data_IF_556902034031
#
_entry.id   IF_556902034031
#
_cell.length_a   1.000
_cell.length_b   1.000
_cell.length_c   1.000
_cell.angle_alpha   90.00
_cell.angle_beta   90.00
_cell.angle_gamma   90.00
#
_symmetry.space_group_name_H-M   'P 1'
#
loop_
_entity.id
_entity.type
_entity.pdbx_description
1 polymer ?
#
# COMPACT_ATOMS: atom_id res chain seq x y z
N UNK A 1 15.74 -6.08 -8.85
CA UNK A 1 15.96 -5.11 -8.67
C UNK A 1 16.03 -4.98 -6.90
N UNK A 2 16.63 -4.57 -6.12
CA UNK A 2 17.00 -4.72 -4.57
C UNK A 2 15.91 -3.28 -4.10
N UNK A 3 15.38 -2.56 -4.67
CA UNK A 3 15.13 -1.12 -4.05
C UNK A 3 14.14 -0.62 -4.44
N UNK A 4 12.50 -1.27 -4.75
CA UNK A 4 11.36 -0.82 -4.90
C UNK A 4 10.92 -1.11 -2.94
N UNK A 5 10.61 -2.20 -2.21
CA UNK A 5 10.34 -2.19 -0.96
C UNK A 5 11.19 -1.98 -0.20
N UNK A 6 12.58 -1.76 -0.14
CA UNK A 6 13.64 -0.86 0.31
C UNK A 6 13.38 0.67 0.39
N UNK A 7 12.79 1.60 -0.92
CA UNK A 7 12.36 3.03 -0.35
C UNK A 7 11.32 3.11 0.56
N UNK A 8 10.25 2.10 0.43
CA UNK A 8 8.80 2.19 0.99
C UNK A 8 9.45 2.17 2.48
N UNK A 9 10.43 0.91 2.77
CA UNK A 9 10.57 0.71 4.55
C UNK A 9 11.40 1.87 4.69
N UNK A 10 12.75 2.51 3.78
CA UNK A 10 13.41 3.48 4.66
C UNK A 10 12.20 4.65 4.91
N UNK A 11 11.34 5.16 4.01
CA UNK A 11 10.50 6.39 4.27
C UNK A 11 9.71 5.89 5.45
N UNK A 12 9.41 4.69 5.42
CA UNK A 12 7.98 4.29 6.68
C UNK A 12 9.21 4.51 8.08
N UNK A 13 10.65 4.05 8.19
CA UNK A 13 11.53 3.57 9.28
C UNK A 13 12.15 5.44 9.42
N UNK A 14 11.84 5.98 8.44
CA UNK A 14 12.13 7.69 9.10
C UNK A 14 10.81 8.37 9.56
N UNK A 15 10.21 7.90 9.04
CA UNK A 15 8.42 8.47 9.26
C UNK A 15 8.49 8.08 11.09
N UNK A 16 8.71 6.79 11.28
CA UNK A 16 8.75 6.16 12.41
C UNK A 16 9.88 6.89 13.43
N UNK A 17 10.69 6.85 12.89
CA UNK A 17 11.89 7.47 13.54
C UNK A 17 11.63 8.88 14.26
N UNK A 18 10.82 9.71 13.30
CA UNK A 18 10.76 11.13 14.03
C UNK A 18 9.25 11.49 14.34
N UNK A 19 8.36 10.34 15.11
CA UNK A 19 7.11 10.07 15.44
C UNK A 19 7.41 9.92 17.24
N UNK A 20 6.83 10.88 17.79
CA UNK A 20 6.69 10.73 19.36
C UNK A 20 5.79 10.01 20.16
N UNK A 21 5.17 9.32 20.54
CA UNK A 21 4.93 8.35 20.76
C UNK A 21 3.65 9.07 21.92
N UNK A 22 2.61 8.87 21.78
CA UNK A 22 1.45 9.39 22.82
C UNK A 22 0.11 8.59 23.58
N UNK A 23 -0.09 8.98 24.42
CA UNK A 23 -1.54 8.30 25.01
C UNK A 23 -2.34 7.27 24.08
N UNK A 24 -2.70 7.64 22.97
CA UNK A 24 -3.41 7.31 22.47
C UNK A 24 -3.08 6.62 21.46
N UNK A 25 -1.93 7.08 20.77
CA UNK A 25 -1.36 6.13 19.62
C UNK A 25 0.33 5.47 19.22
N UNK A 26 0.50 4.37 19.93
CA UNK A 26 1.47 3.96 20.11
C UNK A 26 2.15 4.06 18.92
N UNK A 27 3.59 3.53 18.68
CA UNK A 27 4.90 3.91 17.97
C UNK A 27 4.90 2.67 16.71
N UNK A 28 4.36 1.43 17.06
CA UNK A 28 3.97 0.14 16.35
C UNK A 28 2.27 0.37 15.74
N UNK A 29 2.10 1.21 16.25
CA UNK A 29 0.37 1.62 15.50
C UNK A 29 0.67 2.55 14.26
N UNK A 30 1.77 3.47 14.49
CA UNK A 30 2.18 4.44 13.77
C UNK A 30 2.74 4.15 12.45
N UNK A 31 3.96 2.99 12.58
CA UNK A 31 4.73 1.95 11.91
C UNK A 31 3.52 1.42 10.89
N UNK A 32 2.77 1.14 11.05
CA UNK A 32 1.84 0.06 10.47
C UNK A 32 1.07 0.77 9.56
N UNK A 33 0.28 1.84 10.40
CA UNK A 33 -0.73 3.09 9.88
C UNK A 33 0.45 3.78 8.32
N UNK A 34 1.58 4.19 8.89
CA UNK A 34 2.19 4.71 7.77
C UNK A 34 2.87 3.78 6.77
N UNK A 35 3.24 2.63 6.97
CA UNK A 35 3.05 1.76 5.86
C UNK A 35 1.86 1.51 5.27
N UNK A 36 0.56 1.39 5.60
CA UNK A 36 -0.43 0.97 4.91
C UNK A 36 -0.75 2.50 3.90
N UNK A 37 0.08 3.72 4.28
CA UNK A 37 -0.05 4.83 3.55
C UNK A 37 0.27 4.61 2.53
N UNK A 38 2.24 4.18 2.74
CA UNK A 38 2.71 4.80 1.29
C UNK A 38 2.54 2.91 0.42
N UNK A 39 1.61 2.32 1.20
CA UNK A 39 1.79 0.83 0.17
C UNK A 39 0.48 1.24 -0.20
N UNK A 40 -0.70 1.64 -0.06
CA UNK A 40 -1.70 1.68 -0.61
C UNK A 40 -2.55 2.71 -1.15
N UNK A 41 -2.03 4.28 -0.77
CA UNK A 41 -2.51 5.40 -0.47
C UNK A 41 -3.60 5.63 0.40
N UNK A 42 -3.47 4.96 1.24
CA UNK A 42 -4.73 4.93 2.19
C UNK A 42 -3.94 4.24 3.72
N UNK A 43 -4.70 5.10 4.33
CA UNK A 43 -4.30 4.96 6.33
C UNK A 43 -5.30 4.85 6.97
N UNK A 44 -5.87 4.00 8.05
CA UNK A 44 -6.95 3.86 8.89
C UNK A 44 -6.42 3.86 10.06
N UNK A 45 -7.08 4.75 10.86
CA UNK A 45 -7.05 4.67 11.94
C UNK A 45 -8.22 4.25 12.86
N UNK A 46 -9.17 3.78 13.91
CA UNK A 46 -10.15 3.28 14.43
C UNK A 46 -9.51 3.89 15.57
N UNK A 47 -10.76 4.87 15.98
CA UNK A 47 -10.78 5.30 17.56
C UNK A 47 -11.59 4.10 18.50
N UNK A 48 -10.53 3.90 19.66
CA UNK A 48 -11.55 2.88 20.57
C UNK A 48 -11.44 3.82 21.60
N UNK A 49 -12.51 3.88 22.56
CA UNK A 49 -13.49 4.23 23.51
C UNK A 49 -13.73 3.61 24.77
N UNK A 50 -13.22 4.09 25.84
CA UNK A 50 -13.45 3.64 26.81
C UNK A 50 -15.02 3.32 27.15
N UNK A 51 -15.88 2.62 28.45
CA UNK A 51 -17.11 3.06 28.11
C UNK A 51 -17.89 3.86 28.86
N UNK A 52 -17.25 5.29 29.26
CA UNK A 52 -17.46 6.70 29.46
C UNK A 52 -17.67 7.44 28.31
N UNK A 53 -17.13 6.52 26.86
CA UNK A 53 -17.20 8.09 25.45
C UNK A 53 -15.66 8.30 25.52
N UNK A 54 -14.62 8.04 26.68
CA UNK A 54 -13.49 8.75 26.64
C UNK A 54 -12.74 7.82 25.31
N UNK A 55 -11.85 8.51 24.73
CA UNK A 55 -10.42 8.43 23.95
C UNK A 55 -9.82 7.49 24.66
N UNK A 56 -9.57 6.07 24.44
CA UNK A 56 -8.71 5.41 24.84
C UNK A 56 -7.39 5.03 23.55
N UNK A 57 -7.53 4.48 22.36
CA UNK A 57 -6.38 4.28 21.68
C UNK A 57 -7.00 4.71 20.15
N UNK A 58 -5.95 4.78 19.33
CA UNK A 58 -6.15 4.33 17.93
C UNK A 58 -5.79 3.40 17.57
N UNK A 59 -6.56 2.31 17.12
CA UNK A 59 -6.05 1.11 16.20
C UNK A 59 -6.05 0.84 15.12
N UNK A 60 -5.37 0.84 14.49
CA UNK A 60 -4.80 0.47 13.11
C UNK A 60 -5.75 -0.34 12.62
N UNK A 61 -6.33 -0.01 11.32
CA UNK A 61 -6.96 -0.78 10.17
C UNK A 61 -6.71 -1.33 9.19
N UNK A 62 -6.07 -2.47 8.80
CA UNK A 62 -5.33 -2.58 7.41
C UNK A 62 -6.09 -1.77 6.15
N UNK A 63 -5.42 -1.29 5.15
CA UNK A 63 -6.20 -0.77 4.31
C UNK A 63 -6.97 -1.39 3.65
N UNK A 64 -6.32 -2.77 3.32
CA UNK A 64 -6.54 -3.88 2.50
C UNK A 64 -8.04 -4.34 2.44
N UNK A 65 -8.30 -4.60 3.73
CA UNK A 65 -9.53 -4.99 4.04
C UNK A 65 -10.70 -3.96 4.65
N UNK A 66 -10.16 -2.87 4.82
CA UNK A 66 -11.26 -1.50 5.19
C UNK A 66 -11.71 -0.51 3.82
N UNK A 67 -13.32 -1.00 3.87
CA UNK A 67 -13.75 -0.19 2.81
C UNK A 67 -14.52 0.62 3.14
N UNK A 68 -14.97 1.40 2.44
CA UNK A 68 -15.98 3.03 2.80
C UNK A 68 -17.18 2.74 1.77
N UNK A 69 -18.52 2.79 2.83
CA UNK A 69 -19.49 2.74 2.39
C UNK A 69 -19.98 3.78 1.08
N UNK A 70 -21.13 3.46 0.61
CA UNK A 70 -21.60 4.13 -0.99
C UNK A 70 -21.79 5.02 0.11
N UNK A 71 -22.15 5.57 1.37
CA UNK A 71 -22.82 7.01 1.99
C UNK A 71 -21.60 7.61 2.03
N UNK A 72 -20.46 7.44 1.91
CA UNK A 72 -19.22 8.23 2.18
C UNK A 72 -19.01 8.76 3.78
N UNK A 73 -19.82 7.64 4.71
CA UNK A 73 -19.34 8.05 5.85
C UNK A 73 -19.33 6.63 6.52
N UNK A 74 -19.97 5.50 6.22
CA UNK A 74 -19.16 4.30 6.71
C UNK A 74 -18.38 3.82 6.39
N UNK A 75 -17.74 3.09 7.17
CA UNK A 75 -16.53 2.07 6.94
C UNK A 75 -16.76 0.69 7.09
N UNK A 76 -16.38 -0.36 6.70
CA UNK A 76 -16.45 -1.96 6.99
C UNK A 76 -15.05 -2.36 6.63
N UNK A 77 -14.63 -3.31 7.67
CA UNK A 77 -13.44 -4.40 7.79
C UNK A 77 -14.45 -5.57 7.12
N UNK A 78 -13.79 -5.80 5.94
CA UNK A 78 -14.02 -6.52 5.33
C UNK A 78 -12.82 -7.84 4.64
N UNK A 79 -13.17 -8.98 5.55
CA UNK A 79 -12.46 -9.96 5.43
C UNK A 79 -12.89 -11.33 4.07
N UNK A 80 -11.94 -11.97 3.69
CA UNK A 80 -12.37 -12.62 2.51
C UNK A 80 -12.71 -13.93 2.95
N UNK A 81 -13.69 -15.06 2.77
CA UNK A 81 -13.97 -15.99 3.25
C UNK A 81 -16.00 -16.58 3.44
N UNK A 82 -16.32 -17.12 2.70
CA UNK A 82 -17.99 -17.37 2.79
C UNK A 82 -18.09 -17.44 4.11
N UNK A 83 -17.54 -17.22 5.30
CA UNK A 83 -18.56 -17.14 6.44
C UNK A 83 -18.20 -16.25 7.49
N UNK A 84 -17.11 -15.14 6.63
CA UNK A 84 -16.74 -13.98 7.09
C UNK A 84 -17.69 -12.86 6.94
N UNK A 85 -18.34 -12.24 7.84
CA UNK A 85 -19.26 -11.57 8.49
C UNK A 85 -18.43 -10.14 8.37
N UNK A 86 -18.83 -9.31 7.94
CA UNK A 86 -18.37 -7.52 8.01
C UNK A 86 -18.19 -7.25 8.72
N UNK A 87 -17.23 -6.58 9.27
CA UNK A 87 -17.72 -5.48 10.94
C UNK A 87 -17.53 -4.11 10.14
N UNK A 88 -18.51 -4.15 10.85
CA UNK A 88 -19.32 -2.22 10.57
C UNK A 88 -18.33 -1.41 11.49
N UNK A 89 -17.47 -0.62 10.96
CA UNK A 89 -17.02 0.79 12.05
C UNK A 89 -18.37 1.46 12.20
N UNK A 90 -17.93 1.85 13.91
CA UNK A 90 -19.06 3.05 14.04
C UNK A 90 -18.54 4.20 13.72
N UNK A 91 -19.48 4.82 12.97
CA UNK A 91 -19.41 6.36 11.95
C UNK A 91 -18.77 7.05 13.03
N UNK A 92 -18.10 7.90 12.04
CA UNK A 92 -17.50 9.15 12.46
C UNK A 92 -16.54 8.53 13.80
N UNK A 93 -15.95 7.30 13.84
CA UNK A 93 -14.58 6.65 14.80
C UNK A 93 -13.56 6.39 13.95
N UNK A 94 -13.64 6.46 12.18
CA UNK A 94 -12.68 5.50 11.50
C UNK A 94 -11.94 7.39 10.99
N UNK A 95 -10.90 7.46 10.84
CA UNK A 95 -9.98 8.52 10.32
C UNK A 95 -9.49 7.53 9.34
N UNK A 96 -9.43 8.59 8.01
CA UNK A 96 -9.36 7.84 6.80
C UNK A 96 -8.21 9.01 6.12
N UNK A 97 -6.62 8.95 6.32
CA UNK A 97 -5.46 9.50 5.46
C UNK A 97 -5.75 8.99 4.16
N UNK A 98 -5.56 10.04 3.32
CA UNK A 98 -5.69 9.72 1.66
C UNK A 98 -4.70 10.19 0.91
N UNK A 99 -3.85 9.85 0.20
CA UNK A 99 -3.42 10.43 -0.82
C UNK A 99 -4.08 10.78 -2.18
N UNK A 100 -3.57 11.69 -2.68
CA UNK A 100 -4.71 12.54 -4.11
C UNK A 100 -5.06 11.54 -4.98
N UNK A 101 -6.26 11.29 -5.36
CA UNK A 101 -6.06 10.50 -6.90
C UNK A 101 -6.54 11.48 -7.71
N UNK A 102 -6.24 11.48 -8.95
CA UNK A 102 -6.59 12.55 -10.13
C UNK A 102 -8.39 11.76 -10.24
N UNK A 103 -8.60 10.68 -10.33
CA UNK A 103 -9.57 9.93 -11.18
C UNK A 103 -10.69 9.85 -9.85
N UNK A 104 -10.70 10.36 -8.80
CA UNK A 104 -11.22 10.08 -7.68
C UNK A 104 -10.87 10.73 -6.14
N UNK A 105 -11.99 10.65 -5.38
CA UNK A 105 -12.34 11.07 -3.82
C UNK A 105 -12.26 10.48 -3.22
N UNK A 106 -12.48 9.12 -2.96
CA UNK A 106 -12.98 8.40 -2.58
C UNK A 106 -11.24 7.34 -1.67
N UNK A 107 -10.53 7.04 -2.31
CA UNK A 107 -9.57 6.28 -2.32
C UNK A 107 -8.44 7.00 -2.72
N UNK A 108 -7.09 6.46 -1.83
CA UNK A 108 -5.99 7.08 -2.50
C UNK A 108 -5.18 6.73 -3.41
N UNK A 109 -4.41 7.25 -4.53
CA UNK A 109 -3.08 6.55 -5.48
C UNK A 109 -1.71 6.48 -4.60
N UNK A 110 -1.23 5.63 -4.59
CA UNK A 110 0.21 5.43 -4.02
C UNK A 110 0.90 5.47 -5.14
N UNK A 111 2.44 6.74 -4.60
CA UNK A 111 3.12 7.07 -5.49
C UNK A 111 4.11 6.13 -6.00
N UNK A 112 3.87 5.15 -5.42
CA UNK A 112 5.07 4.14 -6.25
C UNK A 112 4.66 3.55 -7.66
N UNK A 113 3.39 3.58 -8.08
CA UNK A 113 2.92 3.35 -9.73
C UNK A 113 3.34 3.87 -10.27
N UNK A 114 3.54 4.75 -10.26
CA UNK A 114 4.72 6.08 -11.39
C UNK A 114 6.07 5.04 -11.70
N UNK A 115 6.86 3.99 -10.55
CA UNK A 115 7.76 3.11 -10.80
C UNK A 115 7.60 1.82 -11.28
N UNK A 116 6.25 1.68 -11.72
CA UNK A 116 6.07 0.30 -12.40
C UNK A 116 6.64 0.30 -13.55
N UNK A 117 7.07 0.63 -14.38
CA UNK A 117 7.55 0.56 -15.42
C UNK A 117 8.83 0.46 -15.62
N UNK A 118 9.90 1.38 -14.67
CA UNK A 118 10.99 1.01 -13.99
C UNK A 118 11.25 -0.37 -13.09
N UNK A 119 10.69 -0.58 -12.63
CA UNK A 119 10.72 -1.95 -12.10
C UNK A 119 10.59 -3.36 -12.61
N UNK A 120 9.59 -3.46 -13.91
CA UNK A 120 9.39 -4.48 -14.61
C UNK A 120 10.50 -4.32 -15.90
N UNK A 121 11.06 -3.22 -16.41
CA UNK A 121 12.51 -3.26 -17.05
C UNK A 121 13.55 -3.98 -16.04
N UNK A 122 13.55 -3.61 -14.67
CA UNK A 122 14.92 -4.12 -14.09
C UNK A 122 14.48 -5.77 -13.67
N UNK A 123 13.24 -5.91 -13.73
CA UNK A 123 12.91 -7.89 -13.52
C UNK A 123 13.60 -8.12 -14.99
N UNK A 124 13.27 -7.87 -15.64
CA UNK A 124 13.27 -8.76 -16.98
C UNK A 124 14.64 -8.51 -17.30
N UNK A 125 15.54 -7.50 -16.86
CA UNK A 125 16.82 -7.49 -17.23
C UNK A 125 17.49 -8.64 -16.28
N UNK A 126 17.25 -8.52 -15.36
CA UNK A 126 17.57 -9.73 -13.93
C UNK A 126 17.41 -10.84 -14.56
N UNK A 127 16.08 -10.88 -14.88
CA UNK A 127 15.35 -12.31 -15.73
C UNK A 127 16.93 -12.81 -17.03
N UNK A 128 16.92 -12.05 -17.38
CA UNK A 128 17.74 -11.88 -18.66
C UNK A 128 19.04 -12.48 -18.50
N UNK A 129 19.59 -11.25 -17.68
CA UNK A 129 21.04 -12.23 -17.15
C UNK A 129 21.21 -13.63 -16.57
N UNK A 130 20.19 -13.88 -15.77
CA UNK A 130 19.77 -15.11 -15.22
C UNK A 130 20.44 -16.30 -16.10
N UNK A 131 18.76 -16.15 -17.02
CA UNK A 131 18.74 -16.88 -18.11
C UNK A 131 20.31 -16.99 -19.32
N UNK A 132 20.83 -15.94 -19.59
CA UNK A 132 21.74 -16.12 -20.04
C UNK A 132 23.04 -17.01 -19.40
N UNK A 133 23.04 -16.75 -18.19
CA UNK A 133 24.18 -17.64 -17.15
C UNK A 133 23.93 -19.00 -17.16
N UNK A 134 22.63 -19.30 -17.25
CA UNK A 134 22.05 -20.37 -16.78
C UNK A 134 22.21 -21.50 -17.85
N UNK A 135 21.42 -20.78 -18.66
CA UNK A 135 21.49 -21.76 -20.62
C UNK A 135 22.81 -22.09 -21.00
N UNK A 136 23.91 -21.24 -20.92
CA UNK A 136 25.05 -21.93 -21.47
C UNK A 136 25.18 -20.91 -23.29
N UNK A 137 24.04 -20.04 -23.23
CA UNK A 137 23.41 -19.75 -24.53
C UNK A 137 24.20 -18.20 -24.77
N UNK A 138 25.54 -18.36 -25.48
CA UNK A 138 26.34 -17.08 -26.02
C UNK A 138 25.24 -17.34 -27.21
N UNK A 139 24.76 -18.10 -27.83
CA UNK A 139 23.48 -17.54 -28.83
C UNK A 139 22.79 -16.29 -28.42
N UNK A 140 23.13 -15.73 -28.81
CA UNK A 140 22.06 -14.22 -28.57
C UNK A 140 20.85 -14.11 -28.85
N UNK A 141 20.14 -14.18 -28.30
CA UNK A 141 18.63 -13.56 -28.72
C UNK A 141 19.15 -12.20 -29.75
N UNK A 142 19.24 -12.94 -30.91
CA UNK A 142 18.62 -11.59 -31.91
C UNK A 142 17.28 -11.15 -31.50
N UNK A 143 17.77 -9.74 -31.15
CA UNK A 143 16.05 -9.07 -31.25
C UNK A 143 15.47 -8.46 -32.99
N UNK A 144 15.12 -9.90 -33.93
CA UNK A 144 14.92 -9.51 -34.64
C UNK A 144 13.15 -8.70 -34.63
N UNK A 145 13.58 -7.48 -34.97
CA UNK A 145 12.91 -6.49 -34.77
C UNK A 145 12.02 -6.49 -36.15
N UNK A 146 11.57 -7.50 -36.64
CA UNK A 146 10.62 -7.33 -37.86
C UNK A 146 9.17 -6.19 -37.78
N UNK A 147 9.33 -4.84 -37.37
CA UNK A 147 8.03 -4.28 -37.62
C UNK A 147 8.56 -3.37 -38.94
N UNK A 148 8.51 -3.70 -39.87
CA UNK A 148 8.37 -3.06 -40.90
C UNK A 148 7.45 -1.66 -40.80
N UNK A 149 8.02 -0.29 -40.22
CA UNK A 149 6.76 0.96 -40.13
C UNK A 149 6.16 0.81 -41.67
N UNK A 150 5.47 0.59 -41.62
CA UNK A 150 3.89 0.22 -42.49
C UNK A 150 3.80 1.93 -42.93
N UNK A 151 4.18 2.07 -44.49
CA UNK A 151 3.85 3.67 -44.58
C UNK A 151 2.38 4.33 -44.48
#
# INVERSE_FOLDING_TARGET
>A
APHHSSAIYVKRNILTSTFIPNKYLSRQTFDSWGLDFLLFGNGYLELRENRLGQALTFKHSPAKFTRRGADLETYWFVQHGYDTKPYEFETGKVHHLIEPDINQEIYGLPEYLAAIPSVLLNEASTLFRRKYYLNGSHAGYILYISDAAQK
#
